data_IF_019088307647
#
_entry.id   IF_019088307647
#
_cell.length_a   1.000
_cell.length_b   1.000
_cell.length_c   1.000
_cell.angle_alpha   90.00
_cell.angle_beta   90.00
_cell.angle_gamma   90.00
#
_symmetry.space_group_name_H-M   'P 1'
#
loop_
_entity.id
_entity.type
_entity.pdbx_description
1 polymer ?
#
# COMPACT_ATOMS: atom_id res chain seq x y z
N UNK A 1 -17.04 44.33 5.06
CA UNK A 1 -16.12 44.25 4.01
C UNK A 1 -15.18 42.60 4.41
N UNK A 2 -15.61 42.24 3.99
CA UNK A 2 -15.42 40.56 4.37
C UNK A 2 -14.51 39.90 3.00
N UNK A 3 -12.85 40.04 3.85
CA UNK A 3 -11.87 39.79 2.98
C UNK A 3 -11.59 38.31 2.41
N UNK A 4 -11.95 38.07 1.42
CA UNK A 4 -11.69 36.70 0.73
C UNK A 4 -10.15 36.40 0.53
N UNK A 5 -9.70 35.11 1.81
CA UNK A 5 -8.46 34.61 1.53
C UNK A 5 -8.84 33.36 0.55
N UNK A 6 -8.25 34.09 -1.18
CA UNK A 6 -8.18 33.05 -1.66
C UNK A 6 -6.84 32.55 -1.68
N UNK A 7 -6.41 31.42 -0.99
CA UNK A 7 -5.19 30.68 -0.94
C UNK A 7 -5.06 30.21 -2.04
N UNK A 8 -4.27 30.65 -2.75
CA UNK A 8 -3.56 29.99 -4.22
C UNK A 8 -2.54 28.70 -3.94
N UNK A 9 -3.51 27.60 -3.84
CA UNK A 9 -2.99 26.75 -3.91
C UNK A 9 -2.24 26.73 -5.14
N UNK A 10 -0.75 26.35 -4.97
CA UNK A 10 0.12 26.16 -6.45
C UNK A 10 0.25 24.40 -6.19
N UNK A 11 -0.73 23.94 -7.54
CA UNK A 11 -0.62 22.81 -7.63
C UNK A 11 0.74 22.04 -8.44
N UNK A 12 1.26 21.16 -7.30
CA UNK A 12 2.44 20.49 -8.04
C UNK A 12 2.26 20.08 -9.94
N UNK A 13 3.66 20.71 -10.71
CA UNK A 13 3.22 19.84 -12.10
C UNK A 13 2.99 18.24 -12.19
N UNK A 14 2.10 18.14 -12.14
CA UNK A 14 2.12 16.41 -12.14
C UNK A 14 2.88 16.10 -13.50
N UNK A 15 3.89 15.15 -13.52
CA UNK A 15 4.65 14.76 -15.12
C UNK A 15 2.87 14.02 -16.14
N UNK A 16 3.49 14.43 -16.95
CA UNK A 16 2.27 14.34 -18.09
C UNK A 16 2.21 12.21 -18.09
N UNK A 17 3.64 11.74 -18.27
CA UNK A 17 3.71 10.12 -17.99
C UNK A 17 4.35 9.81 -16.67
N UNK A 18 3.83 8.81 -15.99
CA UNK A 18 4.60 8.38 -15.04
C UNK A 18 4.11 6.99 -15.17
N UNK A 19 5.06 5.99 -16.12
CA UNK A 19 5.05 4.78 -15.95
C UNK A 19 5.93 4.64 -14.80
N UNK A 20 5.67 3.79 -13.64
CA UNK A 20 6.36 3.73 -13.03
C UNK A 20 7.46 2.42 -13.19
N UNK A 21 8.59 3.17 -12.69
CA UNK A 21 9.93 1.86 -13.53
C UNK A 21 9.45 0.40 -12.67
N UNK A 22 9.08 -0.26 -14.27
CA UNK A 22 9.50 -1.90 -13.71
C UNK A 22 10.62 -2.31 -13.89
N UNK A 23 10.97 -3.25 -13.25
CA UNK A 23 12.64 -3.44 -12.97
C UNK A 23 12.41 -4.08 -14.62
N UNK A 24 13.80 -4.23 -15.06
CA UNK A 24 13.86 -4.87 -16.16
C UNK A 24 13.47 -6.60 -16.44
N UNK A 25 13.54 -6.78 -15.44
CA UNK A 25 13.29 -8.43 -15.13
C UNK A 25 11.46 -8.72 -14.39
N UNK A 26 11.04 -7.79 -14.52
CA UNK A 26 9.63 -7.99 -14.59
C UNK A 26 9.04 -7.78 -15.82
N UNK A 27 9.64 -7.39 -16.63
CA UNK A 27 9.24 -6.77 -18.09
C UNK A 27 8.84 -8.17 -18.86
N UNK A 28 8.12 -8.82 -18.66
CA UNK A 28 7.30 -9.97 -19.78
C UNK A 28 5.78 -9.97 -19.62
N UNK A 29 5.15 -8.68 -19.14
CA UNK A 29 3.49 -8.83 -18.90
C UNK A 29 3.60 -8.14 -20.49
N UNK A 30 2.80 -8.91 -21.23
CA UNK A 30 2.30 -9.24 -22.03
C UNK A 30 1.08 -7.81 -22.29
N UNK A 31 0.52 -6.63 -22.93
CA UNK A 31 -0.19 -5.58 -22.51
C UNK A 31 -1.09 -6.55 -23.07
N UNK A 32 -1.64 -7.16 -23.41
CA UNK A 32 -2.87 -8.34 -24.15
C UNK A 32 -2.98 -9.42 -23.40
N UNK A 33 -2.41 -9.33 -22.29
CA UNK A 33 -3.18 -10.34 -20.77
C UNK A 33 -4.27 -9.83 -20.44
N UNK A 34 -5.78 -10.26 -21.01
CA UNK A 34 -6.93 -10.19 -20.72
C UNK A 34 -7.52 -10.47 -19.55
N UNK A 35 -7.08 -9.84 -18.52
CA UNK A 35 -7.20 -9.49 -17.28
C UNK A 35 -8.77 -9.31 -17.44
N UNK A 36 -9.47 -10.26 -16.74
CA UNK A 36 -11.20 -10.67 -16.81
C UNK A 36 -11.82 -9.03 -16.31
N UNK A 37 -12.67 -8.84 -16.45
CA UNK A 37 -13.00 -7.39 -16.53
C UNK A 37 -13.50 -7.16 -14.96
N UNK A 38 -13.81 -8.39 -14.19
CA UNK A 38 -13.63 -8.06 -12.80
C UNK A 38 -13.03 -8.08 -11.73
N UNK A 39 -11.72 -8.13 -12.00
CA UNK A 39 -10.56 -8.34 -10.88
C UNK A 39 -10.22 -6.98 -10.66
N UNK A 40 -9.57 -7.50 -9.29
CA UNK A 40 -9.87 -6.27 -7.67
C UNK A 40 -8.68 -5.11 -8.42
N UNK A 41 -9.03 -4.05 -8.30
CA UNK A 41 -8.12 -2.81 -8.41
C UNK A 41 -6.43 -3.12 -8.26
N UNK A 42 -6.42 -3.77 -6.95
CA UNK A 42 -5.38 -4.04 -6.76
C UNK A 42 -4.20 -4.93 -7.50
N UNK A 43 -4.84 -5.67 -8.38
CA UNK A 43 -4.25 -6.43 -9.52
C UNK A 43 -4.38 -6.04 -10.76
N UNK A 44 -3.24 -5.14 -10.68
CA UNK A 44 -2.67 -4.60 -12.07
C UNK A 44 -1.37 -4.98 -12.76
N UNK A 45 -1.32 -5.40 -14.33
CA UNK A 45 0.13 -5.86 -14.86
C UNK A 45 0.80 -4.79 -14.61
N UNK A 46 2.24 -4.71 -14.81
CA UNK A 46 3.16 -3.80 -15.06
C UNK A 46 3.91 -3.19 -13.86
N UNK A 47 2.99 -3.45 -12.73
CA UNK A 47 3.45 -2.79 -11.32
C UNK A 47 4.06 -4.22 -10.37
N UNK A 48 4.89 -4.14 -9.57
CA UNK A 48 5.35 -5.28 -8.39
C UNK A 48 4.39 -6.10 -7.56
N UNK A 49 3.80 -7.28 -7.85
CA UNK A 49 3.02 -7.60 -6.82
C UNK A 49 1.79 -6.83 -7.17
N UNK A 50 1.23 -6.44 -8.20
CA UNK A 50 -0.20 -6.24 -8.75
C UNK A 50 -0.60 -4.38 -8.07
N UNK A 51 0.18 -3.94 -7.34
CA UNK A 51 -0.19 -2.76 -6.18
C UNK A 51 1.07 -2.02 -5.89
N UNK A 52 2.22 -2.17 -6.32
CA UNK A 52 3.25 -1.62 -5.68
C UNK A 52 4.37 -1.29 -7.13
N UNK A 53 4.00 0.42 -7.13
CA UNK A 53 5.56 1.08 -7.93
C UNK A 53 6.59 0.69 -7.26
N UNK A 54 7.96 0.48 -7.38
CA UNK A 54 9.21 0.06 -7.59
C UNK A 54 10.06 0.98 -7.99
N UNK A 55 11.19 1.59 -8.03
CA UNK A 55 11.95 1.72 -8.37
C UNK A 55 13.25 0.96 -8.22
N UNK A 56 14.17 1.01 -9.51
CA UNK A 56 15.28 -0.13 -8.96
C UNK A 56 15.77 -0.15 -7.75
N UNK A 57 15.98 0.73 -6.98
CA UNK A 57 16.62 0.97 -5.71
C UNK A 57 15.89 -0.36 -4.51
N UNK A 58 14.72 0.62 -4.37
CA UNK A 58 13.43 -0.26 -3.76
C UNK A 58 13.48 -1.86 -4.28
N UNK A 59 13.41 -1.83 -5.77
CA UNK A 59 13.45 -3.22 -5.93
C UNK A 59 14.44 -4.01 -5.86
N UNK A 60 16.05 -3.67 -5.97
CA UNK A 60 17.08 -4.59 -5.02
C UNK A 60 17.79 -4.14 -3.88
N UNK A 61 16.71 -3.51 -3.27
CA UNK A 61 16.83 -3.83 -1.57
C UNK A 61 16.21 -4.48 -1.61
N UNK A 62 14.17 -5.10 -1.98
CA UNK A 62 13.58 -6.06 -1.33
C UNK A 62 14.43 -7.30 -2.29
N UNK A 63 15.01 -7.64 -3.00
CA UNK A 63 15.95 -8.63 -3.22
C UNK A 63 16.80 -9.10 -2.04
N UNK A 64 17.74 -8.44 -1.71
CA UNK A 64 19.05 -8.14 -1.39
C UNK A 64 18.64 -8.40 0.56
N UNK A 65 17.29 -7.68 1.23
CA UNK A 65 16.99 -7.61 2.34
C UNK A 65 16.65 -5.94 2.78
N UNK A 66 15.54 -5.98 2.45
CA UNK A 66 15.28 -4.31 3.03
C UNK A 66 15.30 -4.47 4.56
N UNK A 67 15.97 -3.55 5.08
CA UNK A 67 16.00 -3.44 6.64
C UNK A 67 15.64 -1.92 6.63
N UNK A 68 14.68 -1.13 7.35
CA UNK A 68 14.27 -0.13 7.43
C UNK A 68 15.12 0.43 8.67
N UNK A 69 15.88 -0.20 9.23
CA UNK A 69 17.06 0.26 10.01
C UNK A 69 17.91 0.71 9.48
N UNK A 70 18.51 -0.18 8.23
CA UNK A 70 19.75 0.52 7.83
C UNK A 70 19.44 1.41 6.52
N UNK A 71 18.07 1.19 6.20
CA UNK A 71 17.87 2.29 5.09
C UNK A 71 16.44 3.45 6.01
N UNK A 72 17.20 4.44 6.96
CA UNK A 72 16.39 4.99 7.29
C UNK A 72 15.91 6.54 6.74
N UNK A 73 16.51 6.52 5.78
CA UNK A 73 16.32 7.91 4.31
C UNK A 73 14.83 7.27 3.49
N UNK A 74 14.82 5.95 3.78
CA UNK A 74 13.62 5.40 2.96
C UNK A 74 12.43 5.48 3.97
N UNK A 75 12.24 5.76 5.00
CA UNK A 75 10.91 6.11 5.82
C UNK A 75 10.43 7.83 5.90
N UNK A 76 9.31 8.01 6.25
CA UNK A 76 9.42 9.53 6.17
C UNK A 76 9.79 9.84 7.49
N UNK A 77 10.31 11.11 7.69
CA UNK A 77 11.43 12.01 8.22
C UNK A 77 10.47 11.97 9.55
N UNK A 78 10.67 11.85 10.67
CA UNK A 78 9.28 12.00 12.28
C UNK A 78 8.44 11.52 12.03
N UNK A 79 8.40 10.50 10.97
CA UNK A 79 7.00 9.69 10.18
C UNK A 79 5.87 11.03 10.04
N UNK A 80 6.45 11.98 9.49
CA UNK A 80 5.80 13.43 9.35
C UNK A 80 5.38 13.42 7.45
N UNK A 81 4.47 13.17 6.96
CA UNK A 81 4.24 12.35 5.73
C UNK A 81 3.11 13.79 5.06
N UNK A 82 3.91 14.57 4.13
CA UNK A 82 3.51 16.25 3.39
C UNK A 82 2.60 15.29 1.99
N UNK A 83 1.31 15.62 1.95
CA UNK A 83 0.73 15.43 0.90
C UNK A 83 -0.36 16.40 0.41
N UNK A 84 -0.45 16.07 -0.87
CA UNK A 84 -1.66 16.77 -1.89
C UNK A 84 -2.56 16.05 -2.30
N UNK A 85 -3.59 15.82 -1.90
CA UNK A 85 -4.82 15.62 -2.77
C UNK A 85 -5.55 15.88 -3.96
N UNK A 86 -5.72 15.35 -5.01
CA UNK A 86 -5.98 15.70 -6.12
C UNK A 86 -7.26 16.93 -6.57
N UNK A 87 -7.38 17.44 -7.04
CA UNK A 87 -8.76 18.98 -7.05
C UNK A 87 -9.79 18.16 -7.80
N UNK A 88 -9.54 16.70 -8.90
CA UNK A 88 -10.38 16.36 -9.62
C UNK A 88 -11.74 15.57 -8.81
N UNK A 89 -10.96 14.93 -7.43
CA UNK A 89 -11.71 13.89 -6.90
C UNK A 89 -12.78 14.69 -6.61
N UNK A 90 -14.32 13.96 -6.71
CA UNK A 90 -15.42 13.96 -6.20
C UNK A 90 -15.47 14.63 -4.77
N UNK A 91 -16.43 15.58 -4.02
CA UNK A 91 -16.05 15.48 -2.24
C UNK A 91 -16.36 14.12 -1.78
N UNK A 92 -17.13 13.33 -2.15
CA UNK A 92 -17.41 12.16 -1.41
C UNK A 92 -15.44 10.83 -1.41
N UNK A 93 -15.16 11.04 -2.65
CA UNK A 93 -13.99 10.55 -2.66
C UNK A 93 -12.84 11.04 -1.64
N UNK A 94 -12.40 12.65 -1.75
CA UNK A 94 -11.75 13.26 -0.68
C UNK A 94 -12.40 12.81 0.49
N UNK A 95 -13.32 13.19 0.69
CA UNK A 95 -13.87 12.39 2.31
C UNK A 95 -13.29 11.06 2.78
N UNK A 96 -13.11 10.26 1.78
CA UNK A 96 -12.91 8.83 2.12
C UNK A 96 -11.65 8.59 2.27
N UNK A 97 -10.71 9.17 1.33
CA UNK A 97 -9.21 9.73 1.08
C UNK A 97 -8.75 9.88 2.90
N UNK A 98 -9.37 11.06 3.22
CA UNK A 98 -9.43 11.91 4.31
C UNK A 98 -9.59 10.95 5.46
N UNK A 99 -11.14 10.09 5.65
CA UNK A 99 -10.92 8.98 6.55
C UNK A 99 -9.95 7.89 6.75
N UNK A 100 -9.03 7.57 5.50
CA UNK A 100 -8.13 6.80 5.31
C UNK A 100 -6.72 7.28 6.02
N UNK A 101 -6.83 8.98 6.19
CA UNK A 101 -5.27 9.54 6.56
C UNK A 101 -5.49 9.77 8.29
N UNK A 102 -6.36 10.14 8.20
CA UNK A 102 -7.22 10.34 10.05
C UNK A 102 -6.95 9.32 10.39
N UNK A 103 -7.64 7.71 9.90
CA UNK A 103 -7.64 6.38 11.16
C UNK A 103 -5.75 5.83 11.18
N UNK A 104 -4.85 6.21 9.88
CA UNK A 104 -3.56 6.21 10.16
C UNK A 104 -3.11 6.97 11.29
N UNK A 105 -3.58 8.09 11.45
CA UNK A 105 -2.70 9.03 11.91
C UNK A 105 -3.35 8.72 13.49
N UNK A 106 -4.51 8.61 13.62
CA UNK A 106 -5.20 8.11 14.64
C UNK A 106 -4.19 6.96 15.66
N UNK A 107 -4.29 6.16 14.59
CA UNK A 107 -4.08 4.40 15.00
C UNK A 107 -1.95 4.51 15.03
N UNK A 108 -1.40 5.77 14.97
CA UNK A 108 -0.03 5.38 15.20
C UNK A 108 0.76 6.77 15.30
N UNK A 109 1.79 6.64 15.62
CA UNK A 109 2.17 8.42 15.71
C UNK A 109 3.01 9.04 14.27
N UNK A 110 1.97 8.69 13.20
CA UNK A 110 2.42 9.18 11.75
C UNK A 110 1.42 10.31 11.79
N UNK A 111 1.89 11.17 10.98
CA UNK A 111 1.10 12.48 11.06
C UNK A 111 1.48 12.91 9.63
N UNK A 112 0.15 12.74 8.85
CA UNK A 112 -0.15 13.27 7.50
C UNK A 112 -0.41 15.02 7.65
N UNK A 113 0.14 15.59 7.34
CA UNK A 113 0.17 17.36 6.43
C UNK A 113 0.22 17.80 5.17
N UNK A 114 -0.44 18.61 5.28
CA UNK A 114 -0.74 19.59 3.99
C UNK A 114 0.21 20.10 3.53
N UNK A 115 0.93 19.63 2.29
CA UNK A 115 2.05 19.97 1.65
C UNK A 115 2.16 21.52 1.79
N UNK A 116 3.56 22.16 1.95
CA UNK A 116 3.60 23.29 2.09
C UNK A 116 4.12 24.27 0.90
N UNK A 117 4.27 23.68 -0.13
CA UNK A 117 4.87 24.69 -1.00
C UNK A 117 6.25 23.93 -1.24
N UNK A 118 7.05 24.19 0.06
CA UNK A 118 8.49 23.78 0.14
C UNK A 118 8.93 22.30 0.17
N UNK A 119 8.39 21.86 1.34
CA UNK A 119 8.83 20.23 1.61
C UNK A 119 9.14 19.79 -0.36
N UNK A 120 10.43 19.50 -0.06
CA UNK A 120 10.40 18.47 -1.10
C UNK A 120 10.47 17.01 -1.60
N UNK A 121 9.72 16.03 -0.57
CA UNK A 121 9.11 15.25 -0.87
C UNK A 121 7.60 15.25 0.22
N UNK A 122 6.98 14.62 -0.69
CA UNK A 122 5.54 14.58 -0.37
C UNK A 122 5.04 13.64 -1.51
N UNK A 123 3.37 13.20 -0.67
CA UNK A 123 2.78 12.34 -1.41
C UNK A 123 1.33 12.90 -2.51
N UNK A 124 1.33 12.82 -3.93
CA UNK A 124 0.71 12.94 -4.67
C UNK A 124 -0.30 11.71 -4.77
N UNK A 125 -1.49 12.28 -3.99
CA UNK A 125 -3.01 11.15 -3.80
C UNK A 125 -3.28 11.62 -5.47
N UNK A 126 -3.52 10.90 -6.41
CA UNK A 126 -4.19 11.30 -7.73
C UNK A 126 -4.98 10.57 -8.19
N UNK A 127 -5.64 10.64 -9.20
CA UNK A 127 -6.43 9.35 -9.69
C UNK A 127 -5.74 9.08 -11.39
N UNK A 128 -4.18 8.13 -10.99
CA UNK A 128 -3.74 7.88 -12.63
C UNK A 128 -4.51 7.23 -13.61
N UNK A 129 -4.18 7.50 -14.34
CA UNK A 129 -5.12 6.46 -15.87
C UNK A 129 -4.38 5.17 -16.32
N UNK A 130 -3.32 5.42 -16.36
CA UNK A 130 -1.83 4.71 -16.30
C UNK A 130 -0.72 4.31 -16.51
N UNK A 131 -0.93 3.26 -15.27
CA UNK A 131 -1.88 2.20 -14.98
C UNK A 131 -2.73 2.53 -14.43
N UNK A 132 -4.39 2.06 -14.40
CA UNK A 132 -5.25 2.24 -14.00
C UNK A 132 -5.32 1.72 -12.50
N UNK A 133 -6.00 2.35 -11.47
CA UNK A 133 -6.22 0.87 -10.48
C UNK A 133 -5.72 1.96 -8.96
N UNK A 134 -5.76 1.05 -8.10
CA UNK A 134 -5.14 1.36 -6.62
C UNK A 134 -3.71 1.08 -6.80
N UNK A 135 -2.79 1.78 -6.74
CA UNK A 135 -1.49 1.35 -6.23
C UNK A 135 -0.72 2.82 -5.35
N UNK A 136 0.76 2.67 -4.90
CA UNK A 136 1.56 2.67 -4.78
C UNK A 136 3.33 2.76 -4.86
N UNK A 137 3.83 4.02 -4.72
CA UNK A 137 5.60 3.76 -4.33
C UNK A 137 5.66 2.97 -2.75
N UNK A 138 6.79 2.01 -2.74
CA UNK A 138 7.10 1.67 -1.12
C UNK A 138 8.02 2.57 -0.56
N UNK A 139 7.53 3.07 0.74
CA UNK A 139 8.39 3.88 1.41
C UNK A 139 8.60 5.15 1.22
N UNK A 140 9.78 5.76 0.97
CA UNK A 140 10.01 7.67 0.86
C UNK A 140 10.77 7.39 -0.50
N UNK A 141 10.14 7.58 -1.73
CA UNK A 141 11.17 7.50 -2.85
C UNK A 141 12.23 8.70 -3.12
N UNK A 142 11.73 9.94 -2.22
CA UNK A 142 12.52 11.23 -2.79
C UNK A 142 11.40 11.85 -3.76
N UNK A 143 11.39 13.25 -3.41
CA UNK A 143 10.50 14.42 -4.65
C UNK A 143 9.26 14.05 -4.08
N UNK A 144 8.14 14.13 -5.18
CA UNK A 144 6.85 13.89 -5.08
C UNK A 144 7.06 12.45 -6.00
N UNK A 145 5.91 11.98 -5.01
CA UNK A 145 5.30 10.53 -5.51
C UNK A 145 4.24 10.03 -5.35
N UNK A 146 3.66 9.15 -6.08
CA UNK A 146 2.39 8.84 -6.28
C UNK A 146 1.96 7.91 -5.48
N UNK A 147 0.25 8.18 -5.03
CA UNK A 147 -0.53 6.90 -4.46
C UNK A 147 -1.48 7.74 -5.40
N UNK A 148 -1.93 6.27 -5.72
CA UNK A 148 -3.05 6.02 -6.80
C UNK A 148 -4.26 5.70 -6.99
N UNK A 149 -5.19 6.20 -6.64
CA UNK A 149 -6.79 6.08 -5.85
C UNK A 149 -7.19 6.07 -7.11
N UNK A 150 -7.56 5.25 -8.02
CA UNK A 150 -8.64 5.35 -8.56
C UNK A 150 -10.42 5.64 -8.33
N UNK A 151 -11.18 6.93 -8.25
CA UNK A 151 -12.23 6.47 -8.25
C UNK A 151 -13.05 6.06 -8.65
N UNK A 152 -14.42 5.41 -7.88
CA UNK A 152 -15.96 5.10 -8.52
C UNK A 152 -16.02 5.77 -10.42
N UNK A 153 -15.73 4.70 -10.75
CA UNK A 153 -16.54 4.49 -12.48
C UNK A 153 -17.04 3.74 -12.69
N UNK A 154 -17.90 3.54 -13.75
CA UNK A 154 -19.21 2.44 -14.40
C UNK A 154 -18.22 1.37 -14.88
N UNK A 155 -17.23 1.26 -15.23
CA UNK A 155 -16.85 0.75 -15.69
C UNK A 155 -14.93 -0.25 -15.32
N UNK A 156 -14.29 1.07 -14.42
CA UNK A 156 -13.13 1.30 -14.13
C UNK A 156 -12.86 0.04 -12.62
N UNK A 157 -11.77 0.56 -11.93
CA UNK A 157 -11.40 0.24 -11.19
C UNK A 157 -11.64 1.20 -9.64
N UNK A 158 -12.59 0.33 -8.65
CA UNK A 158 -13.03 1.81 -7.45
C UNK A 158 -11.74 1.28 -6.52
N UNK A 159 -11.15 2.28 -6.23
CA UNK A 159 -10.38 2.26 -4.98
C UNK A 159 -11.18 3.13 -3.88
N UNK A 160 -12.09 3.98 -3.89
CA UNK A 160 -12.55 4.56 -2.75
C UNK A 160 -13.83 4.39 -2.63
N UNK A 161 -14.48 2.82 -2.91
CA UNK A 161 -15.61 2.69 -2.45
C UNK A 161 -15.81 2.24 -0.66
N UNK A 162 -14.54 2.13 0.04
CA UNK A 162 -14.04 2.18 1.35
C UNK A 162 -13.12 2.81 1.60
N UNK A 163 -12.64 2.94 2.43
CA UNK A 163 -11.33 3.40 3.03
C UNK A 163 -10.12 2.66 3.15
N UNK A 164 -10.49 1.21 3.12
CA UNK A 164 -9.42 0.12 3.40
C UNK A 164 -8.69 0.04 2.15
N UNK A 165 -8.90 0.39 0.97
CA UNK A 165 -8.24 0.57 -0.05
C UNK A 165 -6.97 1.43 0.10
N UNK A 166 -7.21 2.90 0.30
CA UNK A 166 -6.89 4.13 0.59
C UNK A 166 -5.99 3.52 1.49
N UNK A 167 -6.20 2.96 2.54
CA UNK A 167 -5.27 2.84 4.02
C UNK A 167 -4.04 1.60 3.31
N UNK A 168 -4.68 0.53 2.37
CA UNK A 168 -3.51 -0.10 1.78
C UNK A 168 -2.46 0.26 1.34
N UNK A 169 -3.07 1.20 -0.22
CA UNK A 169 -1.82 1.78 -0.84
C UNK A 169 -1.20 3.19 0.23
N UNK A 170 -1.83 3.78 1.08
CA UNK A 170 -0.37 4.58 1.82
C UNK A 170 0.07 4.05 2.67
N UNK A 171 -0.35 2.61 3.25
CA UNK A 171 0.67 2.36 4.39
C UNK A 171 1.79 1.49 3.62
N UNK A 172 1.67 1.20 1.94
CA UNK A 172 2.88 1.00 0.87
C UNK A 172 3.78 1.99 1.06
N UNK A 173 3.27 3.59 0.96
CA UNK A 173 4.21 5.29 0.98
C UNK A 173 4.77 4.45 2.01
N UNK A 174 4.27 4.43 2.98
CA UNK A 174 4.90 3.89 4.74
C UNK A 174 5.87 3.33 4.58
N UNK A 175 6.10 2.23 3.87
CA UNK A 175 7.09 1.10 3.49
C UNK A 175 6.56 -0.18 4.20
N UNK A 176 5.16 -0.77 4.38
CA UNK A 176 4.99 -2.15 4.18
C UNK A 176 5.12 -2.79 2.95
N UNK A 177 5.16 -3.60 3.26
CA UNK A 177 4.82 -4.85 2.55
C UNK A 177 3.83 -5.72 2.43
N UNK A 178 3.66 -6.74 1.35
CA UNK A 178 2.53 -7.16 0.88
C UNK A 178 2.89 -8.72 2.54
N UNK A 179 1.61 -8.96 3.05
CA UNK A 179 2.16 -9.72 4.36
C UNK A 179 2.35 -11.07 4.06
N UNK A 180 1.22 -11.78 2.60
CA UNK A 180 1.86 -12.80 2.21
C UNK A 180 3.03 -13.00 1.24
N UNK A 181 3.81 -12.05 1.51
CA UNK A 181 5.21 -11.63 0.38
C UNK A 181 6.14 -12.44 1.69
N UNK A 182 6.24 -12.39 3.00
CA UNK A 182 6.59 -12.50 4.07
C UNK A 182 7.65 -14.18 4.03
N UNK A 183 9.23 -13.88 4.45
CA UNK A 183 10.06 -14.84 4.00
C UNK A 183 9.67 -16.26 4.63
N UNK A 184 8.85 -16.10 6.05
CA UNK A 184 7.72 -17.02 6.96
C UNK A 184 6.26 -17.60 6.55
N UNK A 185 5.94 -17.08 5.22
CA UNK A 185 4.28 -16.77 4.97
C UNK A 185 4.20 -18.24 4.56
N UNK A 186 4.93 -19.74 3.91
CA UNK A 186 4.91 -21.00 3.79
C UNK A 186 4.40 -21.81 4.71
N UNK A 187 5.23 -21.01 6.13
CA UNK A 187 4.25 -21.81 7.45
C UNK A 187 3.25 -21.77 7.73
N UNK A 188 2.13 -20.34 7.04
CA UNK A 188 1.17 -20.15 7.41
C UNK A 188 0.04 -20.11 6.54
N UNK A 189 0.33 -19.99 4.84
CA UNK A 189 -0.31 -19.86 3.54
C UNK A 189 0.00 -21.26 2.66
N UNK A 190 -0.76 -21.82 1.57
CA UNK A 190 -0.23 -22.14 0.77
C UNK A 190 -0.46 -22.01 -0.32
N UNK A 191 0.44 -21.58 -1.41
CA UNK A 191 0.41 -20.90 -2.83
C UNK A 191 0.46 -21.92 -3.62
N UNK A 192 -1.00 -21.84 -4.41
CA UNK A 192 -1.30 -23.18 -5.59
C UNK A 192 -0.68 -22.38 -7.00
N UNK A 193 0.63 -22.60 -7.06
CA UNK A 193 1.20 -21.83 -8.32
C UNK A 193 0.76 -22.51 -9.59
N UNK A 194 0.14 -23.44 -9.75
CA UNK A 194 -0.99 -24.12 -10.75
C UNK A 194 -1.92 -23.55 -11.36
N UNK A 195 -2.59 -22.92 -10.02
CA UNK A 195 -3.71 -21.92 -10.32
C UNK A 195 -3.01 -20.52 -10.63
N UNK A 196 -2.01 -20.16 -10.61
CA UNK A 196 -1.94 -18.64 -10.74
C UNK A 196 -1.41 -18.27 -12.45
N UNK A 197 -1.70 -17.32 -13.16
CA UNK A 197 -1.47 -17.15 -14.59
C UNK A 197 0.39 -16.84 -14.80
N UNK A 198 0.45 -17.70 -15.46
CA UNK A 198 2.01 -17.97 -15.76
C UNK A 198 2.61 -16.51 -15.79
N UNK A 199 2.60 -15.55 -16.29
CA UNK A 199 3.25 -14.13 -16.00
C UNK A 199 3.36 -13.47 -14.86
N UNK A 200 2.20 -13.73 -14.07
CA UNK A 200 2.16 -13.31 -12.92
C UNK A 200 2.88 -14.37 -11.49
N UNK A 201 3.32 -15.14 -11.72
CA UNK A 201 4.21 -16.41 -11.01
C UNK A 201 5.14 -15.13 -9.54
N UNK A 202 5.79 -14.53 -10.26
CA UNK A 202 6.51 -13.75 -9.86
C UNK A 202 6.00 -12.64 -8.74
N UNK A 203 5.06 -12.36 -8.85
CA UNK A 203 4.08 -11.55 -7.51
C UNK A 203 4.08 -12.52 -6.24
N UNK A 204 4.16 -13.57 -6.41
CA UNK A 204 4.42 -14.43 -5.33
C UNK A 204 5.39 -14.76 -4.75
N UNK A 205 6.70 -14.35 -5.36
CA UNK A 205 8.03 -14.53 -4.20
C UNK A 205 7.92 -14.06 -2.95
N UNK A 206 8.64 -14.43 -2.23
CA UNK A 206 9.02 -14.11 -0.85
C UNK A 206 10.49 -13.15 -0.59
N UNK A 207 10.15 -11.84 0.47
CA UNK A 207 10.98 -11.60 0.74
C UNK A 207 11.60 -12.59 1.48
N UNK A 208 13.13 -11.86 1.10
CA UNK A 208 14.19 -12.89 2.13
C UNK A 208 14.50 -12.64 3.22
N UNK A 209 15.19 -13.45 4.31
CA UNK A 209 14.52 -13.66 5.39
C UNK A 209 15.69 -12.55 6.54
N UNK A 210 16.36 -11.85 5.67
CA UNK A 210 17.03 -10.67 6.41
C UNK A 210 16.34 -9.26 6.26
N UNK A 211 15.08 -9.66 5.67
CA UNK A 211 14.01 -8.11 5.27
C UNK A 211 13.13 -8.41 6.44
N UNK A 212 13.28 -9.27 7.40
CA UNK A 212 12.41 -8.93 8.59
C UNK A 212 12.70 -8.05 9.89
N UNK A 213 11.84 -6.37 9.14
CA UNK A 213 11.43 -5.73 10.41
C UNK A 213 10.96 -6.00 11.29
N UNK A 214 9.50 -7.27 10.86
CA UNK A 214 8.95 -7.50 11.78
C UNK A 214 9.05 -8.67 12.71
N UNK A 215 9.30 -8.18 13.83
CA UNK A 215 9.03 -8.99 14.97
C UNK A 215 7.73 -9.65 15.72
N UNK A 216 6.62 -9.63 14.55
CA UNK A 216 5.09 -10.19 14.94
C UNK A 216 4.80 -11.25 14.08
N UNK A 217 3.58 -12.11 14.61
CA UNK A 217 3.27 -13.02 14.17
C UNK A 217 2.60 -12.80 13.06
N UNK A 218 2.25 -14.12 11.71
CA UNK A 218 1.46 -13.86 11.03
C UNK A 218 0.56 -13.67 11.07
N UNK A 219 -0.22 -12.41 9.87
CA UNK A 219 -1.31 -11.72 10.14
C UNK A 219 -2.27 -12.28 9.24
N UNK A 220 -3.16 -13.27 9.11
CA UNK A 220 -4.36 -13.39 8.14
C UNK A 220 -5.22 -12.13 7.21
N UNK A 221 -5.48 -11.55 8.96
CA UNK A 221 -6.41 -10.15 9.01
C UNK A 221 -5.41 -8.93 8.79
N UNK A 222 -4.63 -8.95 7.95
CA UNK A 222 -3.98 -7.85 7.25
C UNK A 222 -4.37 -7.45 6.39
N UNK A 223 -4.78 -5.70 6.47
CA UNK A 223 -5.35 -5.37 5.13
C UNK A 223 -3.97 -5.02 3.84
N UNK A 224 -2.80 -5.97 4.49
CA UNK A 224 -1.73 -6.06 3.66
C UNK A 224 -1.75 -7.31 2.70
N UNK A 225 -2.69 -8.18 3.10
CA UNK A 225 -2.33 -9.42 2.84
C UNK A 225 -3.62 -9.94 1.12
N UNK A 226 -2.90 -10.25 0.31
CA UNK A 226 -3.68 -10.82 -1.25
C UNK A 226 -5.23 -11.60 -0.95
N UNK A 227 -6.19 -11.41 -1.53
CA UNK A 227 -6.92 -11.91 -1.30
C UNK A 227 -6.75 -13.34 -2.07
N UNK A 228 -7.91 -14.59 -1.70
CA UNK A 228 -7.83 -15.89 -2.27
C UNK A 228 -7.54 -16.00 -3.21
N UNK A 229 -7.65 -15.36 -4.11
CA UNK A 229 -7.70 -15.58 -5.83
C UNK A 229 -7.46 -14.61 -6.65
N UNK A 230 -6.31 -14.10 -6.02
CA UNK A 230 -5.27 -12.66 -6.58
C UNK A 230 -4.47 -13.19 -7.86
N UNK A 231 -4.61 -12.81 -9.09
CA UNK A 231 -3.98 -13.20 -10.50
C UNK A 231 -4.48 -14.74 -10.79
N UNK A 232 -5.51 -15.54 -9.89
CA UNK A 232 -5.80 -17.14 -10.54
C UNK A 232 -6.31 -16.97 -12.30
N UNK A 233 -6.47 -17.80 -12.88
CA UNK A 233 -6.79 -18.38 -13.90
C UNK A 233 -8.06 -18.63 -13.68
N UNK A 234 -8.46 -18.58 -13.19
CA UNK A 234 -10.13 -19.17 -12.68
C UNK A 234 -10.52 -18.38 -11.30
N UNK A 235 -12.21 -17.81 -11.34
CA UNK A 235 -12.48 -17.52 -10.31
C UNK A 235 -12.73 -19.00 -9.35
N UNK A 236 -12.57 -19.59 -9.46
CA UNK A 236 -12.78 -20.82 -9.01
C UNK A 236 -11.82 -21.41 -7.91
N UNK A 237 -10.36 -21.10 -8.64
CA UNK A 237 -9.35 -21.53 -8.24
C UNK A 237 -7.98 -20.76 -7.26
N UNK A 238 -8.06 -20.81 -6.11
CA UNK A 238 -7.58 -20.29 -5.27
C UNK A 238 -5.99 -20.47 -5.68
N UNK A 239 -5.29 -19.27 -5.45
CA UNK A 239 -4.28 -18.99 -5.62
C UNK A 239 -3.40 -19.15 -4.09
N UNK A 240 -4.43 -18.50 -3.45
CA UNK A 240 -3.96 -18.79 -1.78
C UNK A 240 -4.76 -19.82 -0.90
N UNK A 241 -4.56 -20.18 0.01
CA UNK A 241 -5.27 -21.02 0.89
C UNK A 241 -4.29 -20.68 2.35
N UNK A 242 -5.00 -20.66 3.42
CA UNK A 242 -4.48 -20.71 4.86
C UNK A 242 -4.03 -22.01 5.19
N UNK A 243 -3.57 -22.09 6.04
CA UNK A 243 -2.81 -23.52 6.88
C UNK A 243 -3.40 -23.87 7.49
N UNK A 244 -4.17 -22.41 8.72
CA UNK A 244 -5.08 -22.38 9.72
C UNK A 244 -6.13 -22.73 9.99
N UNK A 245 -6.60 -23.65 10.62
CA UNK A 245 -8.04 -24.52 10.34
C UNK A 245 -8.99 -23.30 10.96
N UNK A 246 -10.29 -22.73 10.08
CA UNK A 246 -10.88 -21.91 10.62
C UNK A 246 -10.73 -20.37 9.78
N UNK A 247 -9.77 -20.07 9.12
CA UNK A 247 -9.03 -19.06 8.83
C UNK A 247 -10.45 -18.93 7.42
N UNK A 248 -11.15 -18.18 7.08
CA UNK A 248 -12.21 -18.43 5.88
C UNK A 248 -11.89 -17.59 4.73
N UNK A 249 -11.73 -16.32 5.32
CA UNK A 249 -11.34 -15.04 4.28
C UNK A 249 -9.78 -14.65 4.56
N UNK A 250 -9.40 -14.07 3.02
CA UNK A 250 -7.99 -13.66 3.01
C UNK A 250 -8.18 -12.69 2.57
N UNK A 251 -7.51 -11.43 2.30
CA UNK A 251 -7.67 -10.24 1.70
C UNK A 251 -8.68 -9.36 1.67
N UNK A 252 -8.58 -8.87 3.34
CA UNK A 252 -10.15 -7.84 3.75
C UNK A 252 -9.44 -6.69 3.46
N UNK A 253 -10.41 -5.51 2.65
CA UNK A 253 -10.05 -4.18 2.88
C UNK A 253 -11.14 -3.24 3.48
N UNK A 254 -11.11 -3.24 5.00
CA UNK A 254 -12.13 -2.92 6.07
C UNK A 254 -11.68 -2.03 6.76
N UNK A 255 -10.27 -2.19 7.49
CA UNK A 255 -9.94 -1.50 8.29
C UNK A 255 -8.02 -2.06 8.46
N UNK A 256 -7.56 -1.69 9.44
CA UNK A 256 -5.92 -2.11 9.69
C UNK A 256 -6.45 -3.41 10.64
N UNK A 257 -5.68 -4.24 10.47
CA UNK A 257 -5.93 -5.48 11.59
C UNK A 257 -4.86 -4.55 12.83
N UNK A 258 -4.98 -5.51 14.07
CA UNK A 258 -3.95 -4.85 15.07
C UNK A 258 -2.29 -5.24 14.69
N UNK A 259 -2.30 -6.55 14.02
CA UNK A 259 -0.80 -6.92 13.48
C UNK A 259 -0.42 -5.60 12.30
N UNK A 260 -0.98 -4.82 11.51
CA UNK A 260 -1.00 -4.01 10.81
C UNK A 260 -0.82 -2.44 11.83
N UNK A 261 -0.99 -2.28 12.57
CA UNK A 261 -0.88 -1.56 13.47
C UNK A 261 -0.02 -1.32 14.13
N UNK A 262 0.34 -2.67 14.49
CA UNK A 262 1.20 -2.93 15.79
C UNK A 262 3.05 -2.82 15.09
N UNK A 263 2.86 -3.16 13.83
CA UNK A 263 3.94 -3.24 12.67
C UNK A 263 4.48 -1.99 12.17
N UNK A 264 3.08 -1.09 11.77
CA UNK A 264 3.26 0.27 11.46
C UNK A 264 4.21 1.63 12.50
N UNK A 265 3.18 0.99 14.01
CA UNK A 265 3.80 1.85 14.98
C UNK A 265 4.95 1.23 15.88
N UNK A 266 5.78 0.28 14.93
CA UNK A 266 7.19 -0.41 15.45
C UNK A 266 7.99 0.31 14.30
N UNK A 267 7.41 0.34 12.99
CA UNK A 267 8.53 0.40 12.04
C UNK A 267 8.92 2.22 11.81
N UNK A 268 7.98 3.22 12.66
CA UNK A 268 7.91 4.65 13.25
C UNK A 268 8.53 5.00 14.17
N UNK A 269 8.78 3.73 15.29
CA UNK A 269 9.52 4.39 16.52
C UNK A 269 8.60 4.82 17.38
N UNK A 270 7.47 4.27 17.02
CA UNK A 270 6.39 4.92 18.30
C UNK A 270 6.29 4.48 19.58
N UNK A 271 6.77 3.17 19.60
CA UNK A 271 7.17 2.63 21.10
C UNK A 271 8.39 3.04 21.57
N UNK A 272 8.97 3.97 21.03
CA UNK A 272 10.26 4.18 21.95
C UNK A 272 10.05 4.80 23.05
N UNK A 273 9.02 5.66 23.22
CA UNK A 273 8.48 6.37 24.21
C UNK A 273 7.55 5.31 25.01
N UNK A 274 7.82 5.51 26.34
CA UNK A 274 7.04 4.81 27.05
C UNK A 274 5.31 5.44 27.34
N UNK A 275 4.83 6.76 27.19
CA UNK A 275 3.97 7.05 27.16
C UNK A 275 2.92 6.81 25.93
N UNK A 276 3.89 7.28 24.40
CA UNK A 276 3.28 6.80 23.26
C UNK A 276 3.30 5.50 23.33
N UNK A 277 4.19 4.32 23.62
CA UNK A 277 3.87 3.04 23.93
C UNK A 277 2.42 2.76 24.04
N UNK A 278 2.22 3.12 25.43
CA UNK A 278 0.94 2.76 26.04
C UNK A 278 0.16 3.41 25.39
N UNK A 279 -0.40 4.33 24.92
CA UNK A 279 -0.99 4.69 23.95
C UNK A 279 -1.11 4.22 22.94
N UNK A 280 -0.82 4.31 21.88
CA UNK A 280 -0.52 3.32 20.49
C UNK A 280 -0.58 1.73 20.56
N UNK A 281 0.09 1.18 21.60
CA UNK A 281 -0.47 -0.07 22.22
C UNK A 281 -1.54 -0.45 22.24
N UNK A 282 -2.38 0.43 23.13
CA UNK A 282 -3.77 0.06 23.79
C UNK A 282 -4.87 0.34 22.34
N UNK A 283 -4.57 1.24 21.72
CA UNK A 283 -5.31 2.31 20.38
C UNK A 283 -5.06 0.43 19.26
N UNK A 284 -4.03 0.16 19.19
CA UNK A 284 -3.91 -1.15 18.35
C UNK A 284 -4.92 -2.07 18.89
N UNK A 285 -4.54 -2.29 20.21
CA UNK A 285 -5.49 -4.25 21.25
C UNK A 285 -6.82 -3.70 20.52
N UNK A 286 -7.43 -2.30 20.77
CA UNK A 286 -9.11 -2.16 20.99
C UNK A 286 -9.66 -1.89 19.80
N UNK A 287 -8.95 -1.21 18.66
CA UNK A 287 -9.26 -0.42 16.89
C UNK A 287 -8.85 -1.66 16.12
N UNK A 288 -7.68 -2.14 16.06
CA UNK A 288 -7.43 -3.35 15.28
C UNK A 288 -8.28 -3.93 15.04
N UNK A 289 -8.88 -4.72 13.64
CA UNK A 289 -9.82 -6.08 13.26
C UNK A 289 -9.07 -7.35 14.15
#
# INVERSE_FOLDING_TARGET
MIGGFTSKYILPKVPDVMHPPVPDDANLIDDNIDLMEDQDPEVRPGLFQGDMAMNNDIYNYWRIGLRWDVFPEKLWSNGTVPYVISPTYEPDDQVTIYKAIRTIGFMTCVKFVPWDGKSKDYLLIWPIKYPAGCWSFVGKNGGSQIVSLQPPDKNGPNCLGTEGRAIHELMHALGIFHEQSRWDRDRFVKIHYENIIPNFKSNFEKQSLENTTYAYEYDYDSIMHYGKYYFSKSKSKPTITAKMAGVKKLGQRKAMSKGDCLKLNHLYGCFDNVITRRRYYSICQIMGL
#
